data_IF_855174307184
#
_entry.id   IF_855174307184
#
_cell.length_a   1.000
_cell.length_b   1.000
_cell.length_c   1.000
_cell.angle_alpha   90.00
_cell.angle_beta   90.00
_cell.angle_gamma   90.00
#
_symmetry.space_group_name_H-M   'P 1'
#
loop_
_entity.id
_entity.type
_entity.pdbx_description
1 polymer ?
#
# COMPACT_ATOMS: atom_id res chain seq x y z
N UNK A 1 0.34 13.37 -3.45
CA UNK A 1 -1.16 12.97 -3.15
C UNK A 1 -1.40 13.76 -2.04
N UNK A 2 -1.35 13.91 -1.15
CA UNK A 2 -1.60 15.20 -0.23
C UNK A 2 -1.15 16.80 -0.92
N UNK A 3 0.54 16.76 -1.36
CA UNK A 3 -0.18 17.91 -2.14
C UNK A 3 -1.01 18.32 -3.51
N UNK A 4 -1.21 17.70 -3.87
CA UNK A 4 -2.59 17.39 -4.80
C UNK A 4 -3.55 18.06 -4.43
N UNK A 5 -4.16 17.84 -2.82
CA UNK A 5 -5.58 17.85 -2.42
C UNK A 5 -5.09 19.00 -1.93
N UNK A 6 -4.02 19.51 -1.55
CA UNK A 6 -3.72 20.89 -1.31
C UNK A 6 -3.93 22.18 -2.56
N UNK A 7 -3.26 22.16 -3.80
CA UNK A 7 -3.32 22.43 -5.26
C UNK A 7 -4.97 22.53 -4.76
N UNK A 8 -5.59 21.32 -5.14
CA UNK A 8 -7.24 22.05 -4.95
C UNK A 8 -8.16 22.49 -4.20
N UNK A 9 -7.40 22.66 -3.22
CA UNK A 9 -8.14 23.51 -2.21
C UNK A 9 -7.53 23.20 -0.70
N UNK A 10 -8.13 24.36 0.32
CA UNK A 10 -7.81 23.38 1.93
C UNK A 10 -9.16 23.14 2.66
N UNK A 11 -8.94 21.88 2.55
CA UNK A 11 -9.75 21.31 3.10
C UNK A 11 -9.74 21.08 4.86
N UNK A 12 -10.97 21.27 5.35
CA UNK A 12 -11.07 21.15 7.21
C UNK A 12 -10.31 20.09 7.57
N UNK A 13 -10.31 18.77 7.01
CA UNK A 13 -9.60 17.67 7.37
C UNK A 13 -9.43 16.53 6.25
N UNK A 14 -8.06 16.04 5.89
CA UNK A 14 -7.68 14.28 5.65
C UNK A 14 -7.70 13.58 6.14
N UNK A 15 -8.30 12.34 5.73
CA UNK A 15 -8.15 11.37 6.26
C UNK A 15 -7.88 10.35 5.46
N UNK A 16 -7.17 9.19 5.76
CA UNK A 16 -6.46 8.42 5.01
C UNK A 16 -6.91 6.53 5.61
N UNK A 17 -8.17 6.43 4.62
CA UNK A 17 -8.57 4.80 4.58
C UNK A 17 -7.20 3.79 4.04
N UNK A 18 -6.84 2.78 4.58
CA UNK A 18 -6.42 1.46 3.94
C UNK A 18 -6.91 -0.05 4.14
N UNK A 19 -6.78 -0.21 2.95
CA UNK A 19 -7.22 -1.85 3.21
C UNK A 19 -6.54 -3.20 3.67
N UNK A 20 -4.92 -2.46 3.78
CA UNK A 20 -3.98 -3.17 4.15
C UNK A 20 -3.10 -1.95 5.09
N UNK A 21 -2.22 -2.40 6.21
CA UNK A 21 -1.50 -1.76 6.60
C UNK A 21 -0.26 -2.39 6.73
N UNK A 22 0.77 -2.50 6.27
CA UNK A 22 1.89 -3.01 5.75
C UNK A 22 3.09 -3.28 6.62
N UNK A 23 3.01 -1.71 7.55
CA UNK A 23 4.26 -1.33 8.47
C UNK A 23 5.08 -0.64 7.51
N UNK A 24 6.98 -0.80 7.79
CA UNK A 24 7.75 -0.15 7.20
C UNK A 24 7.57 1.00 6.63
N UNK A 25 6.94 1.98 7.54
CA UNK A 25 6.70 3.26 7.36
C UNK A 25 8.61 4.21 7.25
N UNK A 26 8.31 5.16 6.22
CA UNK A 26 9.15 5.90 6.38
C UNK A 26 9.36 7.40 6.52
N UNK A 27 8.14 8.03 6.42
CA UNK A 27 7.53 8.83 6.75
C UNK A 27 6.10 8.76 7.81
N UNK A 28 6.51 10.42 8.38
CA UNK A 28 5.62 10.01 10.08
C UNK A 28 3.95 9.92 9.48
N UNK A 29 3.49 9.43 8.82
CA UNK A 29 2.15 9.21 8.13
C UNK A 29 1.25 7.95 8.57
N UNK A 30 0.59 7.90 9.18
CA UNK A 30 -0.29 6.95 10.07
C UNK A 30 -2.11 7.27 9.09
N UNK A 31 -2.29 5.75 8.53
CA UNK A 31 -3.89 5.69 8.45
C UNK A 31 -4.84 5.77 9.66
N UNK A 32 -5.92 6.91 9.47
CA UNK A 32 -6.96 6.99 10.37
C UNK A 32 -7.33 5.82 10.71
N UNK A 33 -7.95 4.88 9.04
CA UNK A 33 -8.67 3.40 8.97
C UNK A 33 -7.88 2.47 8.42
N UNK A 34 -8.02 1.32 8.86
CA UNK A 34 -7.16 0.39 8.83
C UNK A 34 -7.92 -0.79 8.15
N UNK A 35 -8.40 -1.64 7.43
CA UNK A 35 -9.25 -2.63 7.55
C UNK A 35 -8.12 -4.26 8.20
N UNK A 36 -6.96 -4.30 7.38
CA UNK A 36 -5.91 -5.32 8.52
C UNK A 36 -4.53 -4.83 8.54
N UNK A 37 -4.23 -4.38 9.79
CA UNK A 37 -2.64 -4.41 10.00
C UNK A 37 -1.81 -6.22 9.82
N UNK A 38 -0.95 -6.43 8.73
CA UNK A 38 -0.24 -7.36 8.19
C UNK A 38 1.11 -7.12 8.05
N UNK A 39 1.97 -7.61 9.51
CA UNK A 39 3.64 -7.48 9.80
C UNK A 39 4.64 -8.09 8.41
N UNK A 40 4.84 -7.78 7.99
CA UNK A 40 5.47 -7.97 6.43
C UNK A 40 7.10 -7.59 7.11
N UNK A 41 7.73 -8.50 5.96
CA UNK A 41 9.56 -8.44 5.94
C UNK A 41 9.46 -7.51 4.70
N UNK A 42 10.63 -6.37 4.60
CA UNK A 42 10.95 -6.06 3.16
C UNK A 42 10.74 -6.35 2.22
N UNK A 43 11.54 -8.07 2.37
CA UNK A 43 11.54 -8.70 0.89
C UNK A 43 10.18 -9.08 0.25
N UNK A 44 9.12 -9.27 1.00
CA UNK A 44 7.27 -9.77 0.74
C UNK A 44 6.86 -8.11 0.25
N UNK A 45 5.75 -8.56 -0.33
CA UNK A 45 4.79 -7.72 -1.13
C UNK A 45 3.28 -7.90 -0.93
N UNK A 46 2.41 -7.24 -0.93
CA UNK A 46 1.11 -7.21 -0.74
C UNK A 46 0.78 -6.97 -1.99
N UNK A 47 0.13 -8.46 -2.38
CA UNK A 47 -1.18 -7.91 -3.65
C UNK A 47 -2.44 -7.73 -3.70
N UNK A 48 -3.28 -6.83 -3.40
CA UNK A 48 -4.53 -6.91 -3.08
C UNK A 48 -5.49 -6.55 -5.01
N UNK A 49 -6.32 -7.89 -4.90
CA UNK A 49 -6.60 -8.01 -6.13
C UNK A 49 -8.25 -7.12 -5.62
N UNK A 50 -8.91 -6.60 -6.67
CA UNK A 50 -10.29 -6.36 -6.23
C UNK A 50 -11.05 -6.61 -7.55
N UNK A 51 -12.30 -6.62 -7.49
CA UNK A 51 -13.16 -7.94 -8.41
C UNK A 51 -13.21 -6.83 -9.94
N UNK A 52 -13.39 -5.62 -9.20
CA UNK A 52 -13.37 -4.43 -10.32
C UNK A 52 -12.45 -4.50 -11.54
N UNK A 53 -11.05 -5.00 -11.35
CA UNK A 53 -10.38 -4.67 -12.04
C UNK A 53 -9.50 -6.11 -12.46
N UNK A 54 -10.09 -7.12 -11.63
CA UNK A 54 -9.07 -8.38 -11.36
C UNK A 54 -9.36 -9.41 -11.33
N UNK A 55 -11.06 -9.43 -11.62
CA UNK A 55 -12.48 -10.56 -11.46
C UNK A 55 -12.14 -11.11 -10.23
N UNK A 56 -11.30 -10.83 -9.22
CA UNK A 56 -11.56 -11.97 -7.79
C UNK A 56 -11.21 -10.77 -6.54
N UNK A 57 -11.64 -10.83 -5.33
CA UNK A 57 -11.07 -10.38 -4.56
C UNK A 57 -10.45 -11.06 -3.53
N UNK A 58 -9.36 -10.57 -3.38
CA UNK A 58 -7.96 -11.31 -2.78
C UNK A 58 -6.94 -10.49 -2.16
N UNK A 59 -6.09 -10.97 -0.98
CA UNK A 59 -5.07 -10.14 -0.46
C UNK A 59 -4.16 -11.43 -0.28
N UNK A 60 -3.06 -11.13 -0.98
CA UNK A 60 -2.00 -12.12 -0.88
C UNK A 60 -0.46 -11.00 -0.52
N UNK A 61 0.38 -12.29 0.26
CA UNK A 61 1.32 -11.83 0.49
C UNK A 61 2.33 -12.83 -0.35
N UNK A 62 3.57 -12.23 -1.17
CA UNK A 62 4.35 -13.02 -2.16
C UNK A 62 5.72 -12.55 -1.76
N UNK A 63 6.78 -13.26 -1.89
CA UNK A 63 8.23 -12.96 -1.42
C UNK A 63 8.59 -12.79 -3.14
N UNK A 64 9.47 -11.66 -3.01
CA UNK A 64 10.00 -11.22 -3.81
C UNK A 64 11.27 -11.88 -4.42
N UNK A 65 11.17 -12.58 -5.87
CA UNK A 65 12.07 -13.17 -6.77
C UNK A 65 12.96 -12.38 -7.50
N UNK A 66 13.80 -11.98 -6.57
CA UNK A 66 15.05 -11.13 -7.13
C UNK A 66 15.65 -12.35 -8.22
N UNK A 67 15.47 -11.81 -9.64
CA UNK A 67 15.49 -12.76 -10.80
C UNK A 67 16.95 -12.12 -11.18
N UNK A 68 17.91 -12.63 -11.14
CA UNK A 68 19.55 -12.68 -10.92
C UNK A 68 19.86 -12.67 -12.81
N UNK A 69 19.76 -11.07 -13.11
CA UNK A 69 19.94 -10.71 -14.58
C UNK A 69 21.27 -10.53 -13.83
N UNK A 70 22.13 -11.76 -13.98
CA UNK A 70 23.87 -11.35 -14.10
C UNK A 70 23.78 -11.38 -16.59
N UNK A 71 23.46 -10.13 -16.55
CA UNK A 71 24.58 -9.77 -17.79
C UNK A 71 26.22 -10.20 -17.48
N UNK A 72 26.11 -11.22 -18.36
CA UNK A 72 27.49 -11.32 -18.27
C UNK A 72 28.28 -10.36 -19.45
#
# INVERSE_FOLDING_TARGET
>A
ALDALIDLGRPEQIQLAVLIDRGHRELPIRPDYVGKNVPTSKSEKIVAKLSEVDATDEVTIEQRIETNERTD
#
